data_IF_752050712214
#
_entry.id   IF_752050712214
#
_cell.length_a   1.000
_cell.length_b   1.000
_cell.length_c   1.000
_cell.angle_alpha   90.00
_cell.angle_beta   90.00
_cell.angle_gamma   90.00
#
_symmetry.space_group_name_H-M   'P 1'
#
loop_
_entity.id
_entity.type
_entity.pdbx_description
1 polymer ?
#
# COMPACT_ATOMS: atom_id res chain seq x y z
N UNK A 1 -40.19 16.60 -99.88
CA UNK A 1 -40.97 16.03 -99.54
C UNK A 1 -40.09 14.75 -98.48
N UNK A 2 -41.28 14.80 -96.87
CA UNK A 2 -41.08 13.58 -96.07
C UNK A 2 -39.52 13.74 -95.52
N UNK A 3 -39.41 14.09 -94.00
CA UNK A 3 -39.63 13.17 -93.50
C UNK A 3 -39.08 12.09 -92.67
N UNK A 4 -38.28 11.87 -91.55
CA UNK A 4 -38.53 10.37 -90.87
C UNK A 4 -37.89 10.82 -89.42
N UNK A 5 -38.59 11.33 -88.29
CA UNK A 5 -37.84 10.73 -86.94
C UNK A 5 -37.27 9.73 -86.80
N UNK A 6 -36.47 9.87 -86.32
CA UNK A 6 -35.50 8.88 -84.78
C UNK A 6 -35.59 9.19 -83.40
N UNK A 7 -36.44 8.50 -83.11
CA UNK A 7 -37.02 8.84 -81.06
C UNK A 7 -35.06 8.40 -80.64
N UNK A 8 -34.75 9.02 -79.55
CA UNK A 8 -33.39 8.29 -78.95
C UNK A 8 -34.05 8.27 -77.45
N UNK A 9 -33.86 7.10 -77.11
CA UNK A 9 -34.44 6.66 -75.55
C UNK A 9 -33.19 6.71 -74.80
N UNK A 10 -33.46 7.52 -73.84
CA UNK A 10 -32.68 7.83 -73.11
C UNK A 10 -32.65 7.13 -71.46
N UNK A 11 -31.88 5.87 -71.16
CA UNK A 11 -31.79 4.84 -69.86
C UNK A 11 -31.27 5.48 -69.20
N UNK A 12 -31.72 5.78 -68.36
CA UNK A 12 -31.27 6.45 -66.73
C UNK A 12 -31.30 5.24 -65.85
N UNK A 13 -29.76 5.17 -65.68
CA UNK A 13 -28.83 4.64 -64.72
C UNK A 13 -29.15 5.33 -63.09
N UNK A 14 -30.03 4.53 -62.35
CA UNK A 14 -30.51 4.87 -60.97
C UNK A 14 -29.05 4.61 -60.65
N UNK A 15 -28.10 5.28 -59.86
CA UNK A 15 -26.90 4.52 -59.36
C UNK A 15 -27.41 4.39 -57.57
N UNK A 16 -27.89 3.73 -57.16
CA UNK A 16 -28.25 3.67 -56.03
C UNK A 16 -26.16 3.26 -55.04
N UNK A 17 -26.53 4.85 -54.43
CA UNK A 17 -25.27 4.65 -53.54
C UNK A 17 -25.61 4.16 -51.99
N UNK A 18 -24.95 2.74 -51.58
CA UNK A 18 -25.28 1.94 -50.17
C UNK A 18 -24.22 2.83 -49.03
N UNK A 19 -24.50 3.54 -48.55
CA UNK A 19 -24.01 4.43 -47.47
C UNK A 19 -24.20 3.38 -46.35
N UNK A 20 -23.12 2.15 -46.75
CA UNK A 20 -22.57 1.68 -45.52
C UNK A 20 -22.02 2.28 -44.44
N UNK A 21 -22.60 2.81 -43.13
CA UNK A 21 -22.73 2.95 -42.42
C UNK A 21 -22.36 1.63 -40.95
N UNK A 22 -20.66 2.04 -41.53
CA UNK A 22 -20.15 1.32 -40.33
C UNK A 22 -20.16 2.22 -38.83
N UNK A 23 -21.47 1.25 -38.22
CA UNK A 23 -21.59 1.24 -37.04
C UNK A 23 -20.30 0.84 -36.16
N UNK A 24 -19.18 1.24 -36.02
CA UNK A 24 -18.20 1.11 -35.18
C UNK A 24 -18.50 0.66 -34.02
N UNK A 25 -19.24 -0.05 -33.64
CA UNK A 25 -19.43 -0.37 -32.25
C UNK A 25 -18.60 -0.27 -31.41
N UNK A 26 -18.65 1.03 -29.86
CA UNK A 26 -18.26 1.34 -29.42
C UNK A 26 -17.50 0.38 -28.26
N UNK A 27 -16.36 -0.32 -28.24
CA UNK A 27 -16.16 -1.52 -27.38
C UNK A 27 -16.32 -1.16 -26.05
N UNK A 28 -17.23 -1.78 -25.50
CA UNK A 28 -17.70 -1.11 -23.95
C UNK A 28 -16.50 -1.53 -23.06
N UNK A 29 -15.98 0.00 -22.42
CA UNK A 29 -14.81 -0.22 -21.49
C UNK A 29 -14.87 -1.25 -20.76
N UNK A 30 -14.01 -2.11 -20.56
CA UNK A 30 -14.31 -3.04 -19.36
C UNK A 30 -14.81 -2.58 -18.02
N UNK A 31 -15.12 -3.51 -17.40
CA UNK A 31 -15.61 -3.64 -15.84
C UNK A 31 -15.90 -4.72 -15.49
N UNK A 32 -15.46 -4.57 -14.01
CA UNK A 32 -15.94 -5.89 -12.96
C UNK A 32 -17.41 -6.63 -13.33
N UNK A 33 -17.49 -7.72 -13.49
CA UNK A 33 -18.95 -8.50 -13.98
C UNK A 33 -19.16 -9.01 -12.89
N UNK A 34 -18.47 -9.62 -11.68
CA UNK A 34 -18.75 -9.74 -10.39
C UNK A 34 -17.87 -9.12 -9.23
N UNK A 35 -18.11 -9.74 -8.08
CA UNK A 35 -17.43 -9.21 -7.03
C UNK A 35 -16.40 -9.15 -7.17
N UNK A 36 -15.35 -7.87 -6.67
CA UNK A 36 -14.04 -7.65 -6.75
C UNK A 36 -13.45 -8.79 -5.63
N UNK A 37 -12.44 -10.11 -5.29
CA UNK A 37 -11.83 -10.05 -3.95
C UNK A 37 -10.33 -9.37 -3.85
N UNK A 38 -10.48 -8.23 -2.89
CA UNK A 38 -9.40 -7.42 -2.61
C UNK A 38 -8.58 -8.00 -1.31
N UNK A 39 -7.56 -8.55 -1.64
CA UNK A 39 -6.16 -9.08 -0.88
C UNK A 39 -5.62 -8.61 -0.20
N UNK A 40 -5.35 -8.47 1.23
CA UNK A 40 -4.55 -8.01 2.06
C UNK A 40 -3.49 -8.94 2.49
N UNK A 41 -2.27 -9.40 2.29
CA UNK A 41 -1.60 -10.01 2.49
C UNK A 41 -0.95 -9.72 4.10
N UNK A 42 -1.75 -9.18 4.98
CA UNK A 42 -1.61 -8.69 6.29
C UNK A 42 -2.50 -9.42 7.00
N UNK A 43 -2.72 -9.40 8.63
CA UNK A 43 -3.27 -9.20 9.35
C UNK A 43 -4.76 -8.26 9.44
N UNK A 44 -5.82 -8.50 9.85
CA UNK A 44 -6.69 -7.49 10.75
C UNK A 44 -6.50 -6.42 11.31
N UNK A 45 -6.80 -5.29 11.19
CA UNK A 45 -6.75 -4.04 11.74
C UNK A 45 -5.19 -3.29 11.85
N UNK A 46 -4.31 -4.26 10.66
CA UNK A 46 -3.43 -3.56 10.70
C UNK A 46 -3.59 -2.46 9.23
N UNK A 47 -2.71 -1.30 8.95
CA UNK A 47 -2.60 -0.50 8.33
C UNK A 47 -3.08 -0.73 6.74
N UNK A 48 -2.86 -1.94 6.38
CA UNK A 48 -3.52 -2.51 5.12
C UNK A 48 -4.80 -2.64 5.06
N UNK A 49 -5.08 -3.52 6.56
CA UNK A 49 -6.40 -4.02 6.43
C UNK A 49 -7.54 -2.45 6.43
N UNK A 50 -6.83 -2.06 7.20
CA UNK A 50 -8.01 -0.12 7.58
C UNK A 50 -8.01 0.69 6.40
N UNK A 51 -6.83 0.51 5.55
CA UNK A 51 -7.10 0.90 4.02
C UNK A 51 -8.08 0.53 2.86
N UNK A 52 -7.85 -0.69 3.15
CA UNK A 52 -8.70 -1.62 2.00
C UNK A 52 -9.95 -1.40 2.51
N UNK A 53 -10.18 -1.75 3.96
CA UNK A 53 -11.41 -1.50 4.48
C UNK A 53 -12.32 0.02 4.55
N UNK A 54 -11.82 0.73 4.06
CA UNK A 54 -11.99 1.91 3.63
C UNK A 54 -12.31 2.37 2.51
N UNK A 55 -11.48 2.00 1.42
CA UNK A 55 -11.77 1.87 0.40
C UNK A 55 -12.66 1.33 -0.22
N UNK A 56 -13.36 0.20 0.40
CA UNK A 56 -14.13 -0.78 -0.05
C UNK A 56 -15.61 0.09 -0.33
N UNK A 57 -15.67 0.48 0.68
CA UNK A 57 -17.57 1.05 1.14
C UNK A 57 -17.17 2.67 -0.04
N UNK A 58 -16.05 3.25 -0.18
CA UNK A 58 -15.83 4.40 -0.65
C UNK A 58 -16.33 4.22 -2.01
N UNK A 59 -15.67 3.56 -2.69
CA UNK A 59 -15.45 2.82 -4.18
C UNK A 59 -17.60 2.45 -4.23
N UNK A 60 -18.39 1.88 -3.34
CA UNK A 60 -19.78 1.78 -3.56
C UNK A 60 -20.64 2.78 -3.56
N UNK A 61 -20.35 4.08 -2.14
CA UNK A 61 -20.75 5.26 -2.30
C UNK A 61 -21.14 6.27 -2.96
N UNK A 62 -19.57 6.30 -3.64
CA UNK A 62 -19.45 7.11 -5.06
C UNK A 62 -20.36 6.52 -6.66
N UNK A 63 -20.25 5.21 -7.08
CA UNK A 63 -20.79 4.53 -7.62
C UNK A 63 -19.64 3.95 -8.34
N UNK A 64 -18.10 4.11 -8.52
CA UNK A 64 -17.07 3.84 -8.84
C UNK A 64 -17.21 2.71 -9.63
N UNK A 65 -17.72 1.73 -9.02
CA UNK A 65 -17.62 0.04 -9.26
C UNK A 65 -19.18 -0.74 -9.57
N UNK A 66 -19.92 -1.13 -11.03
CA UNK A 66 -20.70 -1.96 -11.11
C UNK A 66 -21.07 -3.14 -9.79
N UNK A 67 -19.76 -3.52 -9.37
CA UNK A 67 -19.37 -4.46 -8.51
C UNK A 67 -18.72 -4.24 -6.96
N UNK A 68 -18.90 -4.74 -5.87
CA UNK A 68 -18.81 -4.50 -4.73
C UNK A 68 -17.04 -5.18 -4.86
N UNK A 69 -16.20 -4.53 -3.27
CA UNK A 69 -15.60 -5.01 -3.42
C UNK A 69 -15.18 -5.86 -2.03
N UNK A 70 -14.76 -7.16 -2.08
CA UNK A 70 -14.79 -7.48 -0.61
C UNK A 70 -13.12 -7.91 0.03
N UNK A 71 -13.53 -7.49 0.89
CA UNK A 71 -11.57 -7.65 1.52
C UNK A 71 -11.27 -8.71 2.39
N UNK A 72 -10.26 -8.97 1.71
CA UNK A 72 -10.16 -10.93 2.17
C UNK A 72 -8.31 -10.79 2.72
N UNK A 73 -8.16 -10.75 4.11
CA UNK A 73 -6.60 -10.87 4.86
C UNK A 73 -6.65 -12.63 4.37
N UNK A 74 -4.63 -12.43 3.97
CA UNK A 74 -4.43 -13.72 4.02
C UNK A 74 -2.68 -13.43 4.21
N UNK A 75 -2.83 -13.56 5.95
CA UNK A 75 -1.04 -12.80 6.33
C UNK A 75 0.03 -14.19 6.51
N UNK A 76 -0.61 -15.39 6.47
CA UNK A 76 0.53 -16.59 6.58
C UNK A 76 1.80 -16.16 5.84
N UNK A 77 2.66 -16.49 6.33
CA UNK A 77 3.92 -16.47 5.93
C UNK A 77 4.39 -15.30 5.61
N UNK A 78 4.43 -14.36 6.49
CA UNK A 78 4.14 -12.85 6.56
C UNK A 78 4.19 -12.06 4.89
N UNK A 79 2.70 -12.49 4.51
CA UNK A 79 1.80 -12.57 3.42
C UNK A 79 2.42 -13.41 2.23
N UNK A 80 3.16 -13.86 2.44
CA UNK A 80 3.17 -15.19 1.00
C UNK A 80 2.39 -15.63 0.84
N UNK A 81 1.63 -15.82 1.75
CA UNK A 81 -0.24 -16.51 1.34
C UNK A 81 -0.67 -15.89 0.38
N UNK A 82 -0.70 -14.69 0.49
CA UNK A 82 -1.51 -13.55 0.15
C UNK A 82 -0.76 -13.05 -1.40
N UNK A 83 0.72 -13.50 -1.21
CA UNK A 83 1.29 -12.85 -2.99
C UNK A 83 1.02 -14.22 -3.77
N UNK A 84 1.42 -15.67 -2.78
CA UNK A 84 1.05 -16.78 -3.90
C UNK A 84 -0.59 -16.73 -4.48
N UNK A 85 -1.27 -16.68 -3.97
CA UNK A 85 -2.47 -16.19 -3.99
C UNK A 85 -3.13 -15.72 -4.93
N UNK A 86 -2.71 -14.46 -4.65
CA UNK A 86 -2.61 -13.35 -6.38
C UNK A 86 -2.45 -13.83 -7.25
N UNK A 87 -0.41 -14.28 -7.41
CA UNK A 87 0.02 -15.00 -8.58
C UNK A 87 -0.49 -16.07 -9.23
N UNK A 88 -1.22 -16.93 -8.01
CA UNK A 88 -1.82 -17.92 -8.75
C UNK A 88 -3.63 -17.25 -9.61
N UNK A 89 -3.78 -16.37 -9.85
CA UNK A 89 -5.08 -15.75 -10.08
C UNK A 89 -4.76 -15.31 -11.50
N UNK A 90 -3.57 -15.79 -12.38
CA UNK A 90 -3.80 -15.76 -13.80
C UNK A 90 -4.76 -15.33 -14.73
N UNK A 91 -4.86 -14.31 -14.77
CA UNK A 91 -5.51 -13.32 -16.10
C UNK A 91 -7.19 -13.12 -15.15
N UNK A 92 -7.18 -13.23 -14.05
CA UNK A 92 -8.77 -13.34 -13.44
C UNK A 92 -8.67 -11.41 -12.87
N UNK A 93 -9.20 -10.47 -13.26
CA UNK A 93 -9.04 -9.39 -13.35
C UNK A 93 -9.89 -8.90 -12.55
N UNK A 94 -10.91 -9.82 -11.53
CA UNK A 94 -12.10 -9.73 -10.29
C UNK A 94 -11.25 -10.17 -8.76
N UNK A 95 -9.51 -9.95 -9.00
CA UNK A 95 -8.93 -9.82 -7.79
C UNK A 95 -7.78 -8.86 -8.02
N UNK A 96 -8.00 -8.13 -6.84
CA UNK A 96 -6.66 -7.54 -6.22
C UNK A 96 -6.13 -7.10 -5.21
N UNK A 97 -4.86 -6.77 -4.93
CA UNK A 97 -4.53 -7.06 -4.08
C UNK A 97 -3.17 -5.32 -3.26
N UNK A 98 -3.77 -5.42 -2.17
CA UNK A 98 -3.13 -3.89 -1.44
C UNK A 98 -1.66 -4.60 -0.75
N UNK A 99 -0.60 -4.11 -1.28
CA UNK A 99 0.63 -4.14 -1.09
C UNK A 99 1.32 -3.59 -0.60
N UNK A 100 2.44 -3.78 0.41
CA UNK A 100 3.31 -3.13 1.23
C UNK A 100 5.06 -3.45 0.61
N UNK A 101 5.93 -2.94 1.65
CA UNK A 101 7.21 -2.90 1.38
C UNK A 101 7.49 -4.98 1.86
N UNK A 102 6.36 -5.42 2.04
CA UNK A 102 6.51 -6.83 2.43
C UNK A 102 6.80 -7.36 0.87
N UNK A 103 6.41 -7.12 0.18
CA UNK A 103 6.10 -7.48 -1.31
C UNK A 103 7.70 -7.78 -1.66
N UNK A 104 8.47 -7.21 -1.17
CA UNK A 104 9.72 -7.57 -1.66
C UNK A 104 10.73 -7.95 -0.42
N UNK A 105 10.45 -7.80 0.66
CA UNK A 105 11.33 -8.03 2.17
C UNK A 105 10.75 -9.67 2.19
N UNK A 106 9.55 -9.67 2.10
CA UNK A 106 9.77 -11.21 2.36
C UNK A 106 9.79 -12.18 0.89
N UNK A 107 9.74 -12.44 0.02
CA UNK A 107 10.56 -13.11 -0.98
C UNK A 107 12.01 -13.60 -0.48
N UNK A 108 12.54 -12.00 -0.87
CA UNK A 108 14.51 -11.87 0.09
C UNK A 108 14.27 -12.87 0.52
N UNK A 109 13.80 -12.93 2.16
CA UNK A 109 13.78 -13.43 3.31
C UNK A 109 13.99 -14.76 3.44
N UNK A 110 12.42 -15.08 2.72
CA UNK A 110 11.71 -16.42 3.11
C UNK A 110 12.01 -17.63 2.09
N UNK A 111 12.85 -16.97 0.78
CA UNK A 111 12.65 -17.43 -1.04
C UNK A 111 11.43 -18.16 -1.43
N UNK A 112 10.62 -17.37 -0.59
CA UNK A 112 9.37 -17.92 -1.68
C UNK A 112 9.14 -17.94 -3.04
N UNK A 113 8.77 -18.49 -3.60
CA UNK A 113 8.82 -18.31 -5.49
C UNK A 113 7.47 -17.27 -5.82
N UNK A 114 8.28 -16.14 -5.35
CA UNK A 114 7.24 -14.85 -5.79
C UNK A 114 7.99 -13.45 -5.78
N UNK A 115 7.99 -12.89 -6.94
CA UNK A 115 8.62 -11.44 -7.24
C UNK A 115 7.30 -10.32 -7.53
N UNK A 116 7.28 -9.30 -7.01
CA UNK A 116 6.32 -8.65 -7.58
C UNK A 116 6.12 -8.34 -8.73
N UNK A 117 7.24 -8.53 -9.79
CA UNK A 117 6.67 -8.58 -11.10
C UNK A 117 5.99 -9.92 -12.17
N UNK A 118 5.92 -10.66 -11.43
CA UNK A 118 4.88 -11.71 -11.47
C UNK A 118 3.12 -10.83 -11.41
N UNK A 119 3.47 -9.84 -10.61
CA UNK A 119 1.83 -9.38 -10.69
C UNK A 119 1.92 -8.10 -11.67
N UNK A 120 0.87 -7.47 -11.62
CA UNK A 120 0.04 -6.60 -12.61
C UNK A 120 0.42 -4.76 -11.67
N UNK A 121 1.41 -4.18 -11.87
CA UNK A 121 1.27 -2.82 -10.92
C UNK A 121 0.06 -1.78 -11.56
N UNK A 122 -0.84 -1.45 -10.64
CA UNK A 122 -1.76 -0.66 -10.91
C UNK A 122 -1.49 0.97 -10.62
N UNK A 123 -1.25 0.77 -9.01
CA UNK A 123 -1.00 2.06 -8.46
C UNK A 123 -0.24 2.24 -6.98
N UNK A 124 0.41 3.18 -6.70
CA UNK A 124 0.85 3.93 -5.63
C UNK A 124 -0.26 4.90 -5.09
N UNK A 125 -1.02 4.31 -3.74
CA UNK A 125 -1.77 5.28 -3.20
C UNK A 125 -1.22 6.13 -2.10
N UNK A 126 -0.72 6.07 -1.46
CA UNK A 126 -0.05 6.98 -0.51
C UNK A 126 1.68 6.08 -0.14
N UNK A 127 2.06 7.03 0.49
CA UNK A 127 3.49 7.14 1.67
C UNK A 127 2.86 6.87 3.04
N UNK A 128 3.74 5.71 3.91
CA UNK A 128 2.66 5.39 5.38
C UNK A 128 4.02 6.14 5.95
N UNK A 129 3.92 6.67 7.02
CA UNK A 129 5.13 6.82 8.18
C UNK A 129 5.44 6.03 9.21
N UNK A 130 6.95 5.70 9.88
CA UNK A 130 6.87 5.09 10.78
C UNK A 130 7.22 6.17 12.39
N UNK A 131 6.27 5.68 13.17
CA UNK A 131 6.61 6.55 14.68
C UNK A 131 6.98 5.26 15.84
N UNK A 132 8.12 5.65 16.24
CA UNK A 132 8.27 5.07 17.71
C UNK A 132 7.07 5.37 19.06
N UNK A 133 7.00 4.39 19.22
CA UNK A 133 5.66 4.08 20.55
C UNK A 133 6.01 3.34 21.49
N UNK A 134 5.67 4.29 22.59
CA UNK A 134 5.47 3.41 23.69
C UNK A 134 4.78 3.28 24.39
N UNK A 135 4.04 2.71 25.52
CA UNK A 135 2.71 2.71 26.19
C UNK A 135 3.04 4.11 26.89
N UNK A 136 1.89 4.98 27.34
CA UNK A 136 1.40 5.96 27.93
C UNK A 136 2.14 6.01 29.65
N UNK A 137 1.61 4.86 29.68
CA UNK A 137 2.37 4.85 31.64
C UNK A 137 3.74 4.46 31.65
N UNK A 138 4.37 4.18 30.60
CA UNK A 138 6.29 4.43 30.56
C UNK A 138 6.41 5.15 31.37
N UNK A 139 7.81 4.95 31.83
CA UNK A 139 8.52 6.31 32.72
C UNK A 139 9.16 7.03 31.76
N UNK A 140 9.63 6.59 30.24
CA UNK A 140 10.15 7.44 29.30
C UNK A 140 9.27 8.25 28.46
N UNK A 141 9.52 9.75 28.23
CA UNK A 141 8.66 10.66 27.63
C UNK A 141 9.01 11.30 26.67
N UNK A 142 10.73 11.03 26.37
CA UNK A 142 11.24 11.49 24.86
C UNK A 142 12.10 10.05 24.49
N UNK A 143 12.31 10.37 23.05
CA UNK A 143 12.85 8.89 22.65
C UNK A 143 14.30 9.07 22.86
N UNK A 144 14.99 9.97 23.33
CA UNK A 144 16.04 10.19 23.87
C UNK A 144 16.53 9.30 25.41
N UNK A 145 15.60 9.33 26.38
CA UNK A 145 15.12 8.46 27.83
C UNK A 145 15.09 7.04 27.28
N UNK A 146 14.36 6.91 26.14
CA UNK A 146 14.18 5.50 25.51
C UNK A 146 15.39 5.00 25.16
N UNK A 147 15.84 5.82 24.23
CA UNK A 147 17.00 4.58 23.71
C UNK A 147 18.13 4.94 24.79
N UNK A 148 18.18 5.60 25.84
CA UNK A 148 19.62 5.62 26.92
C UNK A 148 19.18 4.40 27.81
N UNK A 149 18.06 4.23 28.01
CA UNK A 149 17.74 3.01 28.81
C UNK A 149 17.86 1.74 28.06
N UNK A 150 17.15 1.85 26.87
CA UNK A 150 17.72 0.67 25.97
C UNK A 150 18.81 0.06 25.90
N UNK A 151 20.05 1.45 25.42
CA UNK A 151 21.73 1.15 25.52
C UNK A 151 21.96 0.53 27.02
N UNK A 152 21.09 0.77 28.12
CA UNK A 152 22.05 0.74 28.98
C UNK A 152 21.41 -0.56 29.95
N UNK A 153 20.38 -1.51 28.90
CA UNK A 153 20.08 -2.61 29.36
C UNK A 153 20.13 -3.98 27.72
N UNK A 154 20.79 -4.00 27.62
CA UNK A 154 20.66 -4.68 26.03
C UNK A 154 20.17 -5.93 26.47
N UNK A 155 19.21 -6.29 25.05
CA UNK A 155 18.52 -7.69 24.88
C UNK A 155 17.62 -7.40 26.44
N UNK A 156 16.79 -6.95 26.63
CA UNK A 156 16.08 -6.50 27.98
C UNK A 156 14.99 -5.92 27.54
N UNK A 157 14.75 -5.22 26.45
CA UNK A 157 13.61 -4.48 26.17
C UNK A 157 13.08 -5.14 24.73
N UNK A 158 11.83 -4.93 25.06
CA UNK A 158 10.95 -6.04 23.80
C UNK A 158 10.01 -4.73 22.91
N UNK A 159 10.66 -4.69 21.20
CA UNK A 159 10.28 -4.35 20.23
C UNK A 159 9.35 -5.11 19.71
N UNK A 160 7.93 -5.21 19.61
CA UNK A 160 7.27 -5.66 18.98
C UNK A 160 6.77 -4.87 17.36
N UNK A 161 7.02 -5.84 16.24
CA UNK A 161 6.50 -5.39 15.12
C UNK A 161 6.15 -6.46 14.33
N UNK A 162 5.31 -6.33 12.92
CA UNK A 162 4.62 -6.92 12.22
C UNK A 162 5.89 -8.31 11.37
N UNK A 163 5.47 -9.07 11.27
CA UNK A 163 6.44 -10.07 11.53
C UNK A 163 7.91 -10.42 10.93
N UNK A 164 8.16 -11.21 10.69
CA UNK A 164 10.01 -11.08 10.50
C UNK A 164 10.18 -11.02 9.64
N UNK A 165 11.34 -10.57 9.40
CA UNK A 165 12.03 -9.66 8.46
C UNK A 165 11.28 -8.08 7.29
N UNK A 166 10.37 -7.76 8.20
CA UNK A 166 9.10 -7.06 7.43
C UNK A 166 9.98 -5.87 7.77
N UNK A 167 9.12 -4.17 7.26
CA UNK A 167 10.06 -3.23 7.58
C UNK A 167 9.80 -2.84 8.87
N UNK A 168 8.99 -3.35 10.13
CA UNK A 168 9.39 -2.78 11.51
C UNK A 168 10.89 -3.63 12.44
N UNK A 169 10.90 -4.45 11.65
CA UNK A 169 12.02 -5.23 11.75
C UNK A 169 13.55 -4.58 11.24
N UNK A 170 12.91 -4.36 10.06
CA UNK A 170 14.11 -3.38 9.33
C UNK A 170 14.26 -2.22 9.98
N UNK A 171 13.57 -1.25 10.41
CA UNK A 171 13.47 -0.07 11.34
C UNK A 171 14.41 -0.51 12.39
N UNK A 172 13.59 -1.32 13.28
CA UNK A 172 14.65 -2.16 14.74
C UNK A 172 15.63 -2.25 14.50
N UNK A 173 16.34 -2.78 13.15
CA UNK A 173 17.67 -3.34 13.06
C UNK A 173 18.56 -1.30 13.04
N UNK A 174 17.65 -0.75 12.01
CA UNK A 174 18.60 0.18 11.54
C UNK A 174 18.47 1.14 13.05
N UNK A 175 17.70 1.22 13.94
CA UNK A 175 17.81 1.97 15.51
C UNK A 175 19.07 0.97 16.04
N UNK A 176 19.07 -0.05 16.29
CA UNK A 176 20.42 -1.25 16.72
C UNK A 176 21.58 -0.70 15.94
N UNK A 177 21.41 -0.37 14.73
CA UNK A 177 23.09 0.02 14.28
C UNK A 177 23.08 1.40 14.52
N UNK A 178 22.49 2.14 14.61
CA UNK A 178 22.78 3.28 14.57
C UNK A 178 23.00 4.11 15.67
N UNK A 179 22.41 3.50 17.05
CA UNK A 179 22.50 4.04 18.34
C UNK A 179 23.39 2.77 19.29
N UNK A 180 23.76 1.77 18.52
CA UNK A 180 24.24 0.74 19.66
C UNK A 180 23.18 -0.25 20.19
N UNK A 181 22.05 -0.42 20.25
CA UNK A 181 21.07 -1.35 21.06
C UNK A 181 21.14 -2.70 20.72
N UNK A 182 20.59 -3.45 21.37
CA UNK A 182 19.89 -4.30 20.92
C UNK A 182 18.46 -4.85 21.81
N UNK A 183 17.64 -5.05 20.97
CA UNK A 183 16.05 -5.13 21.46
C UNK A 183 16.00 -6.87 21.25
N UNK A 184 14.75 -7.19 22.05
CA UNK A 184 14.37 -8.60 21.50
C UNK A 184 13.19 -8.44 21.11
N UNK A 185 13.33 -9.01 19.66
CA UNK A 185 12.22 -8.21 18.63
C UNK A 185 11.03 -9.46 18.71
N UNK A 186 9.74 -8.92 19.15
CA UNK A 186 8.75 -10.01 18.82
C UNK A 186 7.48 -9.89 17.67
N UNK A 187 7.54 -10.34 16.80
CA UNK A 187 6.88 -10.55 15.85
C UNK A 187 5.67 -11.26 15.91
N UNK A 188 4.43 -10.14 15.03
CA UNK A 188 2.84 -10.19 15.35
C UNK A 188 2.33 -10.45 14.06
N UNK A 189 1.12 -11.00 13.92
CA UNK A 189 0.77 -10.83 12.58
C UNK A 189 0.49 -10.10 11.38
N UNK A 190 0.09 -8.60 11.90
CA UNK A 190 -0.08 -7.24 11.51
C UNK A 190 -0.40 -6.25 12.65
N UNK A 191 -0.19 -5.13 12.54
CA UNK A 191 0.31 -3.93 13.33
C UNK A 191 -0.87 -3.53 14.22
N UNK A 192 -2.18 -4.24 13.99
CA UNK A 192 -3.22 -4.72 14.62
C UNK A 192 -2.78 -5.00 16.23
N UNK A 193 -2.93 -6.24 16.51
CA UNK A 193 -1.93 -7.26 17.29
C UNK A 193 -0.46 -6.77 17.57
N UNK A 194 -0.04 -5.77 17.35
CA UNK A 194 1.53 -5.02 17.23
C UNK A 194 0.77 -4.21 18.49
N UNK A 195 -0.31 -3.05 18.06
CA UNK A 195 -0.62 -1.63 18.82
C UNK A 195 -1.40 -2.81 19.95
N UNK A 196 -1.87 -3.17 20.18
CA UNK A 196 -2.85 -4.07 21.16
C UNK A 196 -1.15 -4.86 21.88
N UNK A 197 -0.70 -5.50 21.69
CA UNK A 197 0.95 -5.78 22.44
C UNK A 197 1.43 -4.42 23.48
N UNK A 198 1.59 -3.63 22.74
CA UNK A 198 1.72 -2.34 23.36
C UNK A 198 0.92 -1.82 24.64
N UNK A 199 -0.28 -1.60 24.03
CA UNK A 199 -1.55 -0.77 25.16
C UNK A 199 -1.64 -1.92 26.14
N UNK A 200 -1.54 -3.43 26.10
CA UNK A 200 -1.25 -4.47 27.23
C UNK A 200 -0.04 -4.54 28.07
N UNK A 201 1.25 -3.81 27.91
CA UNK A 201 3.11 -3.86 27.90
C UNK A 201 3.24 -5.17 27.96
N UNK A 202 2.86 -5.72 27.43
CA UNK A 202 3.27 -6.97 26.46
C UNK A 202 4.50 -6.90 25.90
N UNK A 203 4.99 -5.41 25.43
CA UNK A 203 6.10 -5.47 24.96
C UNK A 203 6.25 -3.70 25.19
N UNK A 204 8.01 -3.25 25.24
CA UNK A 204 7.96 -2.37 25.86
C UNK A 204 7.97 -0.89 24.89
N UNK A 205 7.63 -1.13 23.44
CA UNK A 205 7.90 -0.31 21.94
C UNK A 205 7.63 -0.80 20.90
N UNK A 206 7.12 -0.25 19.97
CA UNK A 206 6.64 -0.70 18.54
C UNK A 206 7.28 0.83 18.02
N UNK A 207 7.14 0.76 16.05
CA UNK A 207 7.46 1.52 15.23
C UNK A 207 6.47 1.97 14.32
N UNK A 208 5.21 1.09 15.02
CA UNK A 208 3.75 1.30 14.20
C UNK A 208 3.71 2.30 13.46
N UNK A 209 3.48 1.82 12.65
CA UNK A 209 2.11 3.27 11.39
C UNK A 209 1.17 4.04 11.98
N UNK A 210 0.88 5.69 11.84
CA UNK A 210 0.13 6.77 12.52
C UNK A 210 -1.07 5.51 12.45
N UNK A 211 -1.53 5.38 11.54
CA UNK A 211 -2.88 4.20 11.60
C UNK A 211 -3.34 3.38 12.61
N UNK A 212 -2.05 2.76 12.49
CA UNK A 212 -2.10 1.63 13.77
C UNK A 212 -2.34 2.09 15.25
N UNK A 213 -1.67 3.36 15.76
CA UNK A 213 -1.67 3.34 17.18
C UNK A 213 -2.53 4.85 17.28
N UNK A 214 -3.24 5.60 16.14
CA UNK A 214 -4.01 7.42 16.46
C UNK A 214 -4.75 6.53 17.36
N UNK A 215 -5.96 5.70 17.64
CA UNK A 215 -6.75 5.74 18.08
C UNK A 215 -6.51 5.61 19.46
N UNK A 216 -5.33 4.93 19.95
CA UNK A 216 -4.59 4.46 21.35
C UNK A 216 -4.24 5.76 21.82
N UNK A 217 -3.27 6.53 20.74
CA UNK A 217 -3.14 7.71 21.21
C UNK A 217 -3.79 8.15 21.79
N UNK A 218 -5.00 8.83 20.65
CA UNK A 218 -6.08 10.04 21.29
C UNK A 218 -6.55 9.21 22.58
N UNK A 219 -6.81 8.20 23.00
CA UNK A 219 -7.54 7.67 24.44
C UNK A 219 -6.34 7.62 25.09
N UNK A 220 -5.14 8.11 24.99
CA UNK A 220 -4.30 8.32 26.30
C UNK A 220 -3.45 6.83 26.84
N UNK A 221 -3.25 5.86 26.15
CA UNK A 221 -3.33 4.42 25.78
C UNK A 221 -1.46 4.63 25.75
N UNK A 222 -1.55 5.16 24.37
CA UNK A 222 0.39 5.43 24.02
C UNK A 222 0.83 6.84 23.67
N UNK A 223 1.77 6.25 23.78
CA UNK A 223 2.48 8.20 23.35
C UNK A 223 3.52 7.77 22.02
N UNK A 224 3.53 9.26 21.02
CA UNK A 224 4.44 8.77 20.19
C UNK A 224 6.02 9.41 20.84
N UNK A 225 6.90 9.02 20.58
CA UNK A 225 7.99 9.64 21.08
C UNK A 225 9.17 10.52 19.56
N UNK A 226 9.19 9.86 18.87
CA UNK A 226 9.61 10.31 17.32
C UNK A 226 9.43 10.06 16.30
N UNK A 227 9.25 10.62 15.02
CA UNK A 227 9.01 10.30 13.48
C UNK A 227 10.32 9.72 13.28
N UNK A 228 10.27 8.45 12.22
CA UNK A 228 11.10 8.02 11.42
C UNK A 228 11.27 8.16 9.96
N UNK A 229 11.48 9.97 10.31
CA UNK A 229 11.56 10.50 8.42
C UNK A 229 12.40 12.46 9.02
N UNK A 230 12.93 12.31 7.69
CA UNK A 230 14.01 13.97 7.89
C UNK A 230 12.92 14.66 8.13
N UNK A 231 11.86 14.72 8.09
CA UNK A 231 11.05 16.08 8.40
C UNK A 231 10.07 15.43 9.21
N UNK A 232 9.26 16.13 9.97
CA UNK A 232 7.83 15.97 10.55
C UNK A 232 6.76 15.65 9.97
N UNK A 233 5.95 15.18 10.56
CA UNK A 233 4.11 14.77 9.67
C UNK A 233 3.52 16.38 9.86
N UNK A 234 3.73 17.04 8.65
CA UNK A 234 3.02 18.25 8.92
C UNK A 234 1.30 18.20 8.36
N UNK A 235 0.85 17.54 9.76
CA UNK A 235 -0.60 17.38 9.69
C UNK A 235 -1.39 17.70 11.44
N UNK A 236 -1.97 17.98 11.09
CA UNK A 236 -3.02 18.92 12.50
C UNK A 236 -2.72 17.69 13.78
N UNK A 237 -2.45 17.78 14.80
CA UNK A 237 -1.96 16.71 15.88
C UNK A 237 -0.78 16.34 15.89
N UNK A 238 0.26 16.23 14.76
CA UNK A 238 1.34 15.41 14.60
C UNK A 238 2.05 16.05 14.39
N UNK A 239 2.46 17.26 14.38
CA UNK A 239 3.49 18.42 14.25
C UNK A 239 4.26 18.09 15.22
N UNK A 240 3.65 18.22 16.51
CA UNK A 240 4.63 18.42 17.80
C UNK A 240 5.26 17.24 18.05
N UNK A 241 5.47 15.80 17.07
CA UNK A 241 6.32 14.48 17.25
C UNK A 241 7.20 14.98 16.83
N UNK A 242 8.71 14.73 17.46
CA UNK A 242 9.77 15.31 16.53
C UNK A 242 10.01 14.33 15.93
N UNK A 243 11.27 14.79 14.79
CA UNK A 243 12.49 13.30 14.03
C UNK A 243 13.08 12.75 14.59
N UNK A 244 13.41 11.49 14.76
CA UNK A 244 14.83 11.26 14.99
C UNK A 244 15.75 11.89 15.31
N UNK A 245 15.98 12.72 14.65
CA UNK A 245 17.23 13.93 14.18
C UNK A 245 17.16 14.97 15.17
N UNK A 246 15.78 14.93 15.22
CA UNK A 246 15.72 16.25 16.64
C UNK A 246 15.83 15.88 17.80
N UNK A 247 14.74 14.41 17.95
CA UNK A 247 15.34 14.11 19.39
C UNK A 247 15.98 13.70 19.76
N UNK A 248 17.31 12.71 18.91
CA UNK A 248 18.59 12.34 19.61
C UNK A 248 19.53 12.55 19.07
N UNK A 249 19.79 13.57 17.57
CA UNK A 249 21.07 13.88 16.79
C UNK A 249 21.04 13.05 15.35
N UNK A 250 20.62 12.35 15.73
CA UNK A 250 20.57 10.78 14.57
C UNK A 250 19.51 11.02 13.37
N UNK A 251 19.91 10.85 12.22
CA UNK A 251 19.03 10.89 11.11
C UNK A 251 18.70 10.04 10.64
N UNK A 252 17.45 9.33 10.63
CA UNK A 252 16.99 8.27 10.25
C UNK A 252 15.65 8.34 9.67
N UNK A 253 15.50 7.94 8.04
CA UNK A 253 14.22 7.80 7.90
C UNK A 253 13.50 6.14 7.04
N UNK A 254 12.56 5.83 7.17
CA UNK A 254 11.95 4.64 6.11
C UNK A 254 10.39 5.11 6.09
N UNK A 255 9.80 5.18 4.37
CA UNK A 255 8.56 5.11 4.76
C UNK A 255 8.16 4.36 3.88
N UNK A 256 7.22 3.46 3.74
CA UNK A 256 6.32 2.35 3.29
C UNK A 256 5.53 2.86 2.04
N UNK A 257 5.54 1.94 1.06
CA UNK A 257 4.37 2.19 0.45
C UNK A 257 3.13 1.82 0.47
N UNK A 258 2.06 2.30 -0.26
CA UNK A 258 0.44 1.41 -0.02
C UNK A 258 0.37 1.38 -1.86
N UNK A 259 0.64 0.11 -2.22
CA UNK A 259 0.20 -0.25 -3.39
C UNK A 259 -0.80 -1.02 -3.84
N UNK A 260 -1.38 -0.76 -5.15
CA UNK A 260 -2.45 -1.86 -5.74
C UNK A 260 -1.72 -2.88 -6.58
N UNK A 261 -1.86 -4.22 -6.84
CA UNK A 261 -1.65 -4.61 -8.11
C UNK A 261 -2.81 -5.59 -8.20
N UNK A 262 -2.68 -5.72 -9.52
CA UNK A 262 -3.76 -7.38 -10.06
C UNK A 262 -2.73 -8.40 -10.42
N UNK A 263 -3.59 -9.94 -10.44
CA UNK A 263 -2.27 -10.88 -11.11
C UNK A 263 -2.16 -10.51 -12.64
N UNK A 264 -0.81 -11.84 -12.71
CA UNK A 264 -0.27 -11.32 -14.45
C UNK A 264 -1.31 -11.43 -14.77
N UNK A 265 -0.97 -11.17 -16.09
CA UNK A 265 -1.70 -11.26 -16.89
C UNK A 265 -3.44 -10.83 -18.16
N UNK A 266 -3.25 -9.66 -16.75
CA UNK A 266 -5.02 -9.67 -16.60
C UNK A 266 -4.71 -8.43 -18.04
N UNK A 267 -5.68 -8.45 -18.77
CA UNK A 267 -6.37 -7.68 -20.20
C UNK A 267 -6.06 -6.17 -19.30
N UNK A 268 -5.27 -5.48 -20.19
CA UNK A 268 -4.48 -4.34 -19.96
C UNK A 268 -5.96 -3.03 -20.01
N UNK A 269 -7.13 -3.25 -20.27
CA UNK A 269 -8.26 -2.61 -20.56
C UNK A 269 -8.42 -2.46 -18.89
N UNK A 270 -8.62 -4.22 -18.60
CA UNK A 270 -9.09 -4.17 -16.97
C UNK A 270 -8.16 -2.87 -15.86
N UNK A 271 -6.83 -3.09 -16.53
CA UNK A 271 -5.54 -2.69 -15.25
C UNK A 271 -5.63 -0.99 -15.24
N UNK A 272 -6.10 -0.43 -16.82
CA UNK A 272 -6.40 0.84 -17.01
C UNK A 272 -7.79 1.29 -16.37
N UNK A 273 -8.81 0.23 -16.44
CA UNK A 273 -9.66 0.68 -15.34
C UNK A 273 -9.64 0.99 -13.88
N UNK A 274 -8.92 -0.07 -13.58
CA UNK A 274 -7.59 0.08 -11.96
C UNK A 274 -7.46 1.31 -12.06
N UNK A 275 -6.68 1.81 -12.82
CA UNK A 275 -5.78 3.15 -12.70
C UNK A 275 -6.97 4.06 -12.67
N UNK A 276 -7.77 4.39 -13.50
CA UNK A 276 -8.37 5.27 -13.34
C UNK A 276 -9.62 4.99 -12.12
N UNK A 277 -10.11 4.14 -11.85
CA UNK A 277 -11.00 3.94 -10.41
C UNK A 277 -10.11 4.44 -9.29
N UNK A 278 -9.05 3.68 -9.06
CA UNK A 278 -8.14 4.56 -7.62
C UNK A 278 -7.13 5.97 -8.07
N UNK A 279 -7.27 6.79 -9.25
CA UNK A 279 -7.40 8.04 -9.22
C UNK A 279 -8.32 8.84 -8.81
N UNK A 280 -10.25 8.17 -9.43
CA UNK A 280 -11.05 8.71 -8.25
C UNK A 280 -11.02 8.79 -7.34
N UNK A 281 -11.16 7.89 -6.55
CA UNK A 281 -10.90 7.65 -4.96
C UNK A 281 -9.76 8.37 -4.42
N UNK A 282 -8.65 8.74 -4.78
CA UNK A 282 -7.75 9.42 -4.54
C UNK A 282 -7.88 11.38 -4.15
N UNK A 283 -9.25 11.58 -5.22
CA UNK A 283 -9.81 12.77 -5.71
C UNK A 283 -10.67 13.05 -4.92
N UNK A 284 -11.30 11.90 -3.89
CA UNK A 284 -12.79 12.04 -3.22
C UNK A 284 -12.46 13.28 -1.90
N UNK A 285 -13.10 13.76 -1.44
CA UNK A 285 -12.55 14.51 0.30
C UNK A 285 -12.34 13.47 1.44
N UNK A 286 -13.06 12.60 1.16
CA UNK A 286 -13.09 11.06 2.63
C UNK A 286 -11.55 10.55 2.14
N UNK A 287 -11.02 10.38 0.92
CA UNK A 287 -10.13 9.87 0.97
C UNK A 287 -8.43 10.92 1.68
N UNK A 288 -8.73 12.34 1.01
CA UNK A 288 -8.28 13.06 1.91
C UNK A 288 -8.42 13.66 3.12
N UNK A 289 -9.89 13.24 3.81
CA UNK A 289 -9.80 13.61 5.38
C UNK A 289 -8.89 12.17 5.96
N UNK A 290 -8.95 10.93 5.26
CA UNK A 290 -8.64 9.77 5.80
C UNK A 290 -7.42 9.79 5.60
N UNK A 291 -6.59 10.56 4.86
CA UNK A 291 -4.89 10.68 4.68
C UNK A 291 -4.73 11.55 6.02
N UNK A 292 -5.06 12.45 5.99
CA UNK A 292 -5.01 13.54 7.49
C UNK A 292 -5.00 12.83 8.83
N UNK A 293 -6.34 12.07 8.68
CA UNK A 293 -6.54 11.84 9.91
C UNK A 293 -5.86 10.06 10.61
N UNK A 294 -4.90 9.78 9.52
CA UNK A 294 -4.01 8.55 9.82
C UNK A 294 -3.02 8.69 9.51
N UNK A 295 -2.47 9.78 9.46
CA UNK A 295 -1.25 10.62 8.57
C UNK A 295 -0.66 10.06 7.78
N UNK A 296 -1.00 9.78 6.53
CA UNK A 296 -0.55 8.89 5.42
C UNK A 296 -0.22 10.51 4.51
N UNK A 297 0.73 9.95 3.88
CA UNK A 297 1.59 10.66 2.85
C UNK A 297 0.46 10.96 1.29
N UNK A 298 -0.24 12.06 0.60
CA UNK A 298 -0.31 11.67 -0.05
C UNK A 298 0.41 11.14 -1.52
N UNK A 299 0.56 10.09 -1.88
CA UNK A 299 1.55 10.07 -3.02
C UNK A 299 1.11 8.62 -3.96
N UNK A 300 0.38 9.27 -4.60
CA UNK A 300 -0.21 8.10 -6.01
C UNK A 300 0.56 9.16 -7.46
N UNK A 301 0.70 7.49 -7.86
CA UNK A 301 1.81 7.09 -8.76
C UNK A 301 1.06 6.02 -9.93
N UNK A 302 1.59 6.31 -10.88
CA UNK A 302 0.70 4.98 -11.77
C UNK A 302 1.96 4.92 -13.27
N UNK A 303 1.79 4.08 -13.82
CA UNK A 303 2.54 3.76 -15.24
C UNK A 303 4.50 3.76 -15.20
N UNK A 304 4.92 4.14 -15.79
CA UNK A 304 6.63 4.01 -16.14
C UNK A 304 6.97 4.71 -14.44
N UNK A 305 6.80 5.82 -13.96
CA UNK A 305 6.99 6.18 -13.22
C UNK A 305 6.88 5.50 -11.79
N UNK A 306 6.02 4.44 -11.65
CA UNK A 306 5.38 3.65 -10.92
C UNK A 306 6.64 2.40 -10.56
N UNK A 307 6.66 1.92 -11.91
CA UNK A 307 7.92 0.86 -12.12
C UNK A 307 9.00 1.09 -11.81
N UNK A 308 9.62 2.80 -12.38
CA UNK A 308 10.89 2.81 -11.65
C UNK A 308 11.05 2.99 -10.16
N UNK A 309 9.57 3.63 -9.54
CA UNK A 309 9.74 3.12 -7.85
C UNK A 309 9.69 2.38 -7.16
N UNK A 310 9.56 1.13 -7.92
CA UNK A 310 9.22 -0.26 -7.31
C UNK A 310 11.00 -0.77 -7.44
N UNK A 311 11.66 -0.66 -8.61
CA UNK A 311 12.37 -1.12 -8.64
C UNK A 311 13.78 -0.44 -7.59
N UNK A 312 13.86 1.12 -7.13
CA UNK A 312 14.46 1.97 -6.56
C UNK A 312 13.83 1.24 -5.23
N UNK A 313 12.83 1.02 -4.73
CA UNK A 313 12.45 0.51 -3.67
C UNK A 313 12.85 -1.08 -3.07
N UNK A 314 12.33 -1.54 -4.11
CA UNK A 314 13.40 -2.90 -3.71
C UNK A 314 14.41 -3.25 -3.32
N UNK A 315 15.50 -2.44 -4.55
CA UNK A 315 16.94 -2.27 -4.25
C UNK A 315 17.22 -1.88 -2.67
N UNK A 316 16.35 -0.99 -1.76
CA UNK A 316 17.02 0.20 -0.78
C UNK A 316 16.32 -0.96 0.20
N UNK A 317 15.04 -1.70 -0.29
CA UNK A 317 14.61 -2.82 0.76
C UNK A 317 15.92 -4.34 1.08
N UNK A 318 16.41 -4.49 -0.38
CA UNK A 318 17.39 -5.60 -0.19
C UNK A 318 18.66 -4.76 0.39
N UNK A 319 19.45 -3.90 0.40
CA UNK A 319 20.36 -3.12 0.79
C UNK A 319 20.29 -3.37 2.41
N UNK A 320 19.02 -2.69 2.80
CA UNK A 320 18.94 -2.72 3.98
C UNK A 320 18.96 -4.03 4.93
N UNK A 321 18.28 -4.63 4.35
CA UNK A 321 18.51 -6.21 4.62
C UNK A 321 19.51 -7.14 4.57
N UNK A 322 20.67 -6.78 3.88
CA UNK A 322 21.78 -6.90 3.55
C UNK A 322 22.77 -6.42 4.75
N UNK A 323 22.41 -5.23 4.80
CA UNK A 323 23.38 -4.64 5.96
C UNK A 323 22.64 -4.87 7.96
N UNK A 324 21.68 -5.54 7.90
CA UNK A 324 20.56 -5.75 8.78
C UNK A 324 21.00 -7.49 8.83
N UNK A 325 21.79 -7.83 8.06
CA UNK A 325 21.93 -9.28 8.17
C UNK A 325 20.42 -10.29 8.19
N UNK A 326 19.61 -10.04 7.93
CA UNK A 326 18.50 -10.78 7.04
C UNK A 326 18.55 -11.30 6.18
N UNK A 327 19.49 -11.01 5.47
CA UNK A 327 19.63 -12.02 3.94
C UNK A 327 21.23 -11.77 4.14
N UNK A 328 21.40 -12.93 3.13
CA UNK A 328 23.04 -12.94 2.87
C UNK A 328 23.22 -11.93 1.62
#
# INVERSE_FOLDING_TARGET
MRNLKGCGWLVGGLILVVSGVLLAGAAEAWQPTKPVEFVVPAGTGGGADIMARFISPLIEKHKLSPQPFIVVNRPGGAGAEGFLHVKGKKGDPHVITLTLDNTFATPLATGVPFNWRDLTPVARLALDWFVLWVNAESPYKTAKEYIEAVKAKPNQFKMAGTGTAQEDQIITIQMEQAFGLKFIYVPYKGGGDVAVSLVGKHSDSTVNNPSEQVGHWKAGRTRPLATIDHERIDLPGWRDIPTMKEATGVDMAYLMYRGIFLPPGVPKEAQEWYVDLFRKVTETPEWKKYLSDNALKPAFLTGPPLIKYLEEKEALTKDLMKKGGLIK
#
